data_IF_524533712145
#
_entry.id   IF_524533712145
#
_cell.length_a   1.000
_cell.length_b   1.000
_cell.length_c   1.000
_cell.angle_alpha   90.00
_cell.angle_beta   90.00
_cell.angle_gamma   90.00
#
_symmetry.space_group_name_H-M   'P 1'
#
loop_
_entity.id
_entity.type
_entity.pdbx_description
1 polymer ?
#
# COMPACT_ATOMS: atom_id res chain seq x y z
N UNK A 1 -44.93 35.57 22.50
CA UNK A 1 -44.10 34.69 23.28
C UNK A 1 -42.71 35.14 22.94
N UNK A 2 -41.77 35.62 23.66
CA UNK A 2 -40.42 36.66 23.78
C UNK A 2 -39.33 34.61 24.00
N UNK A 3 -39.03 34.65 22.26
CA UNK A 3 -38.26 34.19 22.03
C UNK A 3 -36.59 34.49 22.96
N UNK A 4 -36.07 33.73 23.97
CA UNK A 4 -34.84 33.88 24.35
C UNK A 4 -33.69 33.78 23.34
N UNK A 5 -33.39 34.84 23.45
CA UNK A 5 -31.83 34.76 22.43
C UNK A 5 -30.57 34.00 23.25
N UNK A 6 -30.04 33.65 22.64
CA UNK A 6 -28.52 32.81 23.20
C UNK A 6 -27.63 33.66 23.73
N UNK A 7 -26.99 34.03 24.74
CA UNK A 7 -25.79 34.91 25.55
C UNK A 7 -24.55 34.17 24.61
N UNK A 8 -23.69 35.70 24.80
CA UNK A 8 -22.42 35.49 23.67
C UNK A 8 -21.96 34.98 25.04
N UNK A 9 -21.80 35.06 26.55
CA UNK A 9 -21.31 33.93 27.24
C UNK A 9 -21.22 32.82 27.65
N UNK A 10 -22.67 31.89 26.94
CA UNK A 10 -22.83 30.89 26.79
C UNK A 10 -22.17 30.26 25.23
N UNK A 11 -22.17 30.91 24.27
CA UNK A 11 -21.37 30.64 22.76
C UNK A 11 -19.40 30.65 23.32
N UNK A 12 -19.47 31.71 24.33
CA UNK A 12 -17.88 31.77 24.75
C UNK A 12 -17.49 30.64 25.48
N UNK A 13 -18.44 30.36 26.47
CA UNK A 13 -17.80 29.18 27.06
C UNK A 13 -18.00 27.91 26.40
N UNK A 14 -18.67 27.37 25.42
CA UNK A 14 -18.93 26.42 24.59
C UNK A 14 -17.81 26.13 23.93
N UNK A 15 -17.54 27.19 23.20
CA UNK A 15 -15.94 27.06 22.06
C UNK A 15 -14.97 26.89 23.18
N UNK A 16 -14.55 27.55 24.16
CA UNK A 16 -13.33 27.22 24.56
C UNK A 16 -13.88 25.67 25.33
N UNK A 17 -14.62 24.94 25.69
CA UNK A 17 -14.56 23.55 26.06
C UNK A 17 -14.80 22.38 24.68
N UNK A 18 -15.03 23.13 23.59
CA UNK A 18 -14.70 22.36 22.45
C UNK A 18 -13.26 22.05 22.07
N UNK A 19 -11.92 23.68 22.29
CA UNK A 19 -11.14 23.94 22.08
C UNK A 19 -10.21 23.12 22.81
N UNK A 20 -10.80 22.65 24.07
CA UNK A 20 -9.42 21.65 24.74
C UNK A 20 -10.07 20.37 24.33
N UNK A 21 -11.17 19.99 23.92
CA UNK A 21 -11.24 18.37 23.47
C UNK A 21 -10.77 18.37 21.95
N UNK A 22 -10.85 19.23 21.20
CA UNK A 22 -10.12 19.33 20.07
C UNK A 22 -8.25 19.26 20.00
N UNK A 23 -8.07 19.87 21.04
CA UNK A 23 -6.43 20.10 21.26
C UNK A 23 -5.81 18.50 21.74
N UNK A 24 -6.67 17.73 22.23
CA UNK A 24 -6.39 16.08 22.49
C UNK A 24 -7.03 15.71 21.47
N UNK A 25 -7.95 15.58 21.15
CA UNK A 25 -8.41 14.91 20.04
C UNK A 25 -7.57 14.80 19.03
N UNK A 26 -7.04 15.77 18.52
CA UNK A 26 -6.48 15.59 17.21
C UNK A 26 -5.31 15.03 17.05
N UNK A 27 -4.02 15.05 17.91
CA UNK A 27 -3.16 13.83 17.74
C UNK A 27 -3.36 12.90 17.89
N UNK A 28 -4.07 12.26 19.25
CA UNK A 28 -4.48 10.97 19.11
C UNK A 28 -5.71 10.43 17.50
N UNK A 29 -6.20 11.19 17.26
CA UNK A 29 -7.09 10.82 16.00
C UNK A 29 -5.89 10.32 15.06
N UNK A 30 -5.27 11.58 14.62
CA UNK A 30 -3.88 11.33 13.40
C UNK A 30 -2.86 9.83 13.70
N UNK A 31 -2.67 9.44 14.73
CA UNK A 31 -1.97 8.35 15.35
C UNK A 31 -2.86 7.22 15.16
N UNK A 32 -3.95 7.01 15.38
CA UNK A 32 -4.80 5.69 15.16
C UNK A 32 -5.05 6.37 13.24
N UNK A 33 -5.37 7.20 12.52
CA UNK A 33 -5.46 6.91 11.04
C UNK A 33 -4.18 6.16 10.91
N UNK A 34 -2.44 6.90 11.12
CA UNK A 34 -1.60 6.06 11.17
C UNK A 34 -1.61 4.64 11.37
N UNK A 35 -1.77 4.35 12.41
CA UNK A 35 -1.98 2.70 12.67
C UNK A 35 -2.71 1.72 11.86
N UNK A 36 -4.02 2.34 11.96
CA UNK A 36 -4.62 2.01 10.63
C UNK A 36 -4.32 1.66 9.26
N UNK A 37 -3.90 2.59 8.59
CA UNK A 37 -2.88 2.80 7.61
C UNK A 37 -1.75 1.47 7.55
N UNK A 38 -1.22 1.42 8.41
CA UNK A 38 0.02 0.43 8.83
C UNK A 38 -0.84 -1.47 8.68
N UNK A 39 -2.08 -1.25 9.55
CA UNK A 39 -2.65 -2.62 9.77
C UNK A 39 -2.92 -3.04 8.45
N UNK A 40 -4.03 -2.12 7.70
CA UNK A 40 -4.37 -2.39 6.50
C UNK A 40 -3.33 -2.77 5.10
N UNK A 41 -1.89 -1.98 5.02
CA UNK A 41 -1.14 -2.19 4.57
C UNK A 41 -0.55 -3.72 4.81
N UNK A 42 -0.21 -4.05 6.16
CA UNK A 42 0.15 -5.71 6.63
C UNK A 42 -1.10 -6.63 6.13
N UNK A 43 -2.35 -6.34 5.86
CA UNK A 43 -2.82 -7.28 5.63
C UNK A 43 -2.97 -7.29 4.65
N UNK A 44 -2.73 -6.05 3.43
CA UNK A 44 -2.29 -6.35 2.02
C UNK A 44 -1.62 -7.11 1.48
N UNK A 45 -0.23 -7.00 2.08
CA UNK A 45 0.90 -7.75 2.27
C UNK A 45 0.83 -9.25 2.29
N UNK A 46 0.02 -9.74 3.32
CA UNK A 46 -0.54 -10.67 3.64
C UNK A 46 -1.55 -11.65 2.55
N UNK A 47 -2.72 -10.82 2.00
CA UNK A 47 -3.22 -11.30 0.93
C UNK A 47 -2.60 -11.60 -0.28
N UNK A 48 -1.28 -10.78 -0.52
CA UNK A 48 -0.59 -11.05 -1.87
C UNK A 48 0.65 -12.26 -1.45
N UNK A 49 0.97 -12.76 -0.10
CA UNK A 49 2.03 -13.78 0.07
C UNK A 49 0.88 -14.74 -0.30
N UNK A 50 -0.49 -14.77 0.66
CA UNK A 50 -1.75 -16.13 -0.18
C UNK A 50 -1.83 -16.42 -0.92
N UNK A 51 -2.09 -15.47 -1.90
CA UNK A 51 -2.27 -15.69 -3.02
C UNK A 51 -1.06 -15.85 -4.36
N UNK A 52 0.50 -15.58 -3.67
CA UNK A 52 1.24 -16.52 -4.40
C UNK A 52 1.52 -17.78 -4.06
N UNK A 53 1.37 -18.01 -2.98
CA UNK A 53 1.49 -19.35 -2.52
C UNK A 53 0.19 -20.14 -3.35
N UNK A 54 -1.01 -19.90 -3.40
CA UNK A 54 -2.21 -20.42 -4.32
C UNK A 54 -1.07 -20.53 -6.09
N UNK A 55 -0.71 -19.54 -6.36
CA UNK A 55 -0.58 -19.46 -7.56
C UNK A 55 0.75 -20.42 -7.94
N UNK A 56 1.54 -20.42 -6.66
CA UNK A 56 2.79 -21.74 -6.62
C UNK A 56 2.02 -23.26 -6.67
N UNK A 57 1.14 -23.57 -6.16
CA UNK A 57 0.22 -24.84 -5.60
C UNK A 57 -0.01 -25.18 -7.03
N UNK A 58 -0.84 -23.59 -8.05
CA UNK A 58 -1.48 -24.25 -9.07
C UNK A 58 -0.37 -24.58 -10.52
N UNK A 59 0.45 -23.59 -10.34
CA UNK A 59 1.59 -23.57 -11.58
C UNK A 59 2.65 -24.30 -11.17
N UNK A 60 3.13 -24.70 -10.29
CA UNK A 60 4.33 -25.43 -9.84
C UNK A 60 5.47 -24.76 -9.81
N UNK A 61 5.12 -23.08 -10.28
CA UNK A 61 6.26 -22.10 -10.65
C UNK A 61 5.59 -21.16 -9.58
N UNK A 62 6.25 -19.88 -9.16
CA UNK A 62 6.17 -18.65 -8.96
C UNK A 62 5.91 -17.91 -9.88
N UNK A 63 5.33 -16.77 -10.27
CA UNK A 63 4.92 -16.11 -11.41
C UNK A 63 6.62 -15.07 -11.28
N UNK A 64 7.46 -15.78 -12.10
CA UNK A 64 8.68 -15.01 -12.13
C UNK A 64 9.17 -14.61 -13.73
N UNK A 65 7.70 -14.46 -14.43
CA UNK A 65 8.08 -14.23 -16.05
C UNK A 65 8.08 -15.33 -16.77
N UNK A 66 8.21 -16.66 -16.19
CA UNK A 66 8.50 -17.99 -17.18
C UNK A 66 9.83 -18.05 -17.78
N UNK A 67 10.08 -18.78 -18.35
CA UNK A 67 11.50 -18.92 -19.32
C UNK A 67 12.28 -18.05 -19.65
N UNK A 68 12.06 -16.72 -19.48
CA UNK A 68 12.51 -15.15 -20.04
C UNK A 68 13.28 -14.71 -18.85
N UNK A 69 14.61 -14.95 -19.22
CA UNK A 69 15.69 -14.37 -18.09
C UNK A 69 15.70 -12.77 -17.91
N UNK A 70 14.83 -12.13 -18.46
CA UNK A 70 14.53 -10.98 -18.44
C UNK A 70 13.34 -10.95 -17.19
N UNK A 71 12.78 -11.87 -16.47
CA UNK A 71 11.92 -11.65 -15.07
C UNK A 71 10.81 -10.31 -15.42
N UNK A 72 10.11 -10.24 -16.18
CA UNK A 72 9.74 -9.01 -16.81
C UNK A 72 8.22 -9.07 -15.63
N UNK A 73 8.59 -7.54 -14.72
CA UNK A 73 7.72 -6.88 -14.11
C UNK A 73 6.16 -6.88 -14.89
N UNK A 74 6.04 -6.66 -15.97
CA UNK A 74 4.81 -6.87 -16.49
C UNK A 74 4.41 -8.38 -16.63
N UNK A 75 4.95 -9.51 -16.70
CA UNK A 75 3.93 -10.84 -16.60
C UNK A 75 3.76 -10.81 -15.20
N UNK A 76 4.57 -10.68 -13.86
CA UNK A 76 4.43 -10.52 -12.68
C UNK A 76 2.93 -10.08 -12.42
N UNK A 77 2.76 -8.64 -13.27
CA UNK A 77 1.68 -8.01 -12.73
C UNK A 77 0.33 -8.66 -13.72
N UNK A 78 0.60 -8.85 -14.88
CA UNK A 78 -0.46 -9.56 -15.73
C UNK A 78 -1.41 -10.59 -15.58
N UNK A 79 -0.33 -11.87 -15.09
CA UNK A 79 -0.46 -12.89 -14.64
C UNK A 79 -1.28 -13.09 -13.43
N UNK A 80 -0.34 -12.79 -12.59
CA UNK A 80 -0.63 -12.46 -11.21
C UNK A 80 -1.81 -11.86 -10.06
N UNK A 81 -1.05 -10.19 -10.41
CA UNK A 81 -1.49 -9.40 -9.49
C UNK A 81 -2.55 -8.57 -10.29
N UNK A 82 -3.04 -8.62 -11.42
CA UNK A 82 -3.67 -7.67 -11.73
C UNK A 82 -5.10 -9.26 -12.28
N UNK A 83 -4.57 -10.26 -11.90
CA UNK A 83 -5.73 -11.64 -12.09
C UNK A 83 -6.91 -11.80 -11.53
N UNK A 84 -7.84 -11.70 -12.26
CA UNK A 84 -8.96 -11.98 -11.10
C UNK A 84 -9.28 -13.21 -10.59
N UNK A 85 -8.19 -13.98 -10.71
CA UNK A 85 -8.67 -15.55 -10.48
C UNK A 85 -7.83 -15.33 -8.69
N UNK A 86 -7.07 -14.39 -8.85
CA UNK A 86 -6.14 -14.47 -7.15
C UNK A 86 -6.49 -13.25 -6.63
N UNK A 87 -7.14 -12.02 -7.41
CA UNK A 87 -7.47 -10.88 -6.62
C UNK A 87 -8.83 -10.36 -7.35
N UNK A 88 -10.05 -10.78 -6.61
CA UNK A 88 -10.96 -10.80 -6.96
C UNK A 88 -11.26 -8.62 -7.76
N UNK A 89 -10.80 -8.15 -6.62
CA UNK A 89 -11.04 -6.84 -6.58
C UNK A 89 -9.24 -6.01 -6.20
N UNK A 90 -8.41 -5.04 -7.03
CA UNK A 90 -7.74 -5.02 -7.04
C UNK A 90 -7.30 -4.13 -5.57
N UNK A 91 -5.89 -4.42 -5.36
CA UNK A 91 -5.69 -4.29 -3.87
C UNK A 91 -5.07 -2.50 -3.73
N UNK A 92 -5.49 -1.62 -2.69
CA UNK A 92 -5.78 -0.10 -2.93
C UNK A 92 -4.15 0.19 -1.77
N UNK A 93 -3.54 0.58 -1.91
CA UNK A 93 -2.82 1.03 -1.33
C UNK A 93 -3.19 2.03 0.23
N UNK A 94 -2.93 2.15 1.43
CA UNK A 94 -4.15 2.81 2.46
C UNK A 94 -3.85 4.23 2.68
N UNK A 95 -2.04 4.34 1.78
CA UNK A 95 -1.62 5.66 2.35
C UNK A 95 -1.83 6.76 1.20
N UNK A 96 -2.15 5.77 -0.23
CA UNK A 96 -2.01 7.13 -1.23
C UNK A 96 -3.19 6.71 -2.44
N UNK A 97 -4.22 6.02 -1.85
CA UNK A 97 -5.62 5.39 -2.26
C UNK A 97 -5.79 4.88 -3.86
N UNK A 98 -4.16 4.44 -4.23
CA UNK A 98 -3.97 3.70 -5.57
C UNK A 98 -3.91 2.44 -5.36
N UNK A 99 -3.66 1.48 -6.62
CA UNK A 99 -3.19 0.34 -6.89
C UNK A 99 -2.03 0.12 -6.68
N UNK A 100 -1.38 -1.07 -5.96
CA UNK A 100 0.03 -1.20 -5.70
C UNK A 100 0.46 -0.82 -7.32
N UNK A 101 1.83 -0.80 -7.36
CA UNK A 101 2.90 -0.72 -8.82
C UNK A 101 3.98 -1.89 -8.53
N UNK A 102 3.83 -2.86 -9.47
CA UNK A 102 5.10 -3.70 -8.43
C UNK A 102 6.36 -3.65 -9.80
N UNK A 103 7.49 -3.55 -8.63
CA UNK A 103 8.63 -3.75 -9.70
C UNK A 103 9.25 -5.00 -9.25
N UNK A 104 9.90 -5.55 -10.29
CA UNK A 104 11.49 -6.42 -10.12
C UNK A 104 12.14 -5.97 -10.18
N UNK A 105 13.05 -6.61 -9.19
CA UNK A 105 14.54 -6.64 -8.80
C UNK A 105 14.93 -7.23 -9.45
N UNK A 106 15.98 -7.16 -10.88
CA UNK A 106 16.93 -7.39 -11.65
C UNK A 106 18.14 -7.54 -11.28
N UNK A 107 19.22 -8.49 -11.52
CA UNK A 107 20.61 -8.15 -10.66
C UNK A 107 21.00 -7.24 -11.68
N UNK A 108 20.89 -7.07 -12.87
CA UNK A 108 20.95 -6.19 -13.76
C UNK A 108 21.29 -4.57 -13.96
N UNK A 109 20.30 -4.40 -12.89
CA UNK A 109 19.87 -3.25 -13.11
C UNK A 109 20.64 -2.06 -12.18
N UNK A 110 21.94 -1.69 -12.33
CA UNK A 110 22.80 -1.43 -11.61
C UNK A 110 22.54 0.40 -11.17
N UNK A 111 21.27 0.86 -12.09
CA UNK A 111 21.15 2.37 -11.81
C UNK A 111 19.93 2.19 -11.08
N UNK A 112 20.14 1.82 -9.29
CA UNK A 112 18.76 2.91 -8.59
C UNK A 112 18.24 4.16 -9.11
N UNK A 113 18.92 4.98 -9.16
CA UNK A 113 18.08 6.65 -9.11
C UNK A 113 17.19 6.56 -10.48
N UNK A 114 17.38 5.92 -11.79
CA UNK A 114 16.54 5.79 -12.39
C UNK A 114 15.18 4.85 -12.52
N UNK A 115 15.40 3.95 -11.53
CA UNK A 115 14.19 3.34 -10.71
C UNK A 115 13.32 4.63 -10.33
N UNK A 116 14.28 5.02 -9.19
CA UNK A 116 13.31 6.17 -8.16
C UNK A 116 12.98 7.50 -9.37
N UNK A 117 14.01 7.81 -10.20
CA UNK A 117 13.48 8.74 -10.91
C UNK A 117 11.70 8.56 -11.43
N UNK A 118 11.64 7.05 -12.01
CA UNK A 118 10.41 6.81 -12.40
C UNK A 118 9.18 6.62 -11.55
N UNK A 119 9.64 5.93 -10.02
CA UNK A 119 9.06 5.64 -9.50
C UNK A 119 8.31 7.63 -8.89
N UNK A 120 9.21 8.65 -9.07
CA UNK A 120 9.08 10.19 -8.35
C UNK A 120 7.98 10.31 -9.85
N UNK A 121 8.11 10.17 -10.95
CA UNK A 121 7.27 10.84 -11.92
C UNK A 121 6.15 10.31 -11.86
N UNK A 122 5.70 8.85 -11.21
CA UNK A 122 3.96 8.40 -10.97
C UNK A 122 3.51 8.60 -9.84
N UNK A 123 4.05 9.56 -8.95
CA UNK A 123 3.73 10.29 -7.68
C UNK A 123 3.28 8.79 -6.94
N UNK A 124 3.52 7.59 -7.14
CA UNK A 124 3.33 6.54 -6.50
C UNK A 124 4.23 5.97 -5.72
N UNK A 125 4.81 6.35 -4.66
CA UNK A 125 5.88 5.77 -3.53
C UNK A 125 5.52 3.91 -3.04
N UNK A 126 4.55 3.97 -2.75
CA UNK A 126 4.46 2.55 -2.61
C UNK A 126 4.21 1.34 -3.25
N UNK A 127 5.57 0.76 -3.27
CA UNK A 127 5.55 -0.47 -4.46
C UNK A 127 6.07 -1.46 -3.71
N UNK A 128 5.53 -2.91 -4.72
CA UNK A 128 5.82 -4.37 -4.07
C UNK A 128 6.80 -4.43 -5.01
N UNK A 129 8.63 -4.47 -4.15
CA UNK A 129 9.58 -5.59 -4.65
C UNK A 129 9.04 -6.67 -4.87
N UNK A 130 9.46 -7.31 -5.57
CA UNK A 130 9.47 -9.00 -5.72
C UNK A 130 10.57 -9.09 -6.52
N UNK A 131 11.52 -10.28 -5.69
CA UNK A 131 12.89 -10.59 -5.77
C UNK A 131 12.19 -12.56 -6.45
N UNK A 132 12.68 -12.94 -7.36
CA UNK A 132 13.10 -14.51 -7.33
C UNK A 132 14.21 -14.70 -7.49
N UNK A 133 14.42 -15.38 -6.25
CA UNK A 133 15.96 -16.11 -6.80
C UNK A 133 15.98 -17.63 -7.21
N UNK A 134 16.79 -17.51 -8.66
CA UNK A 134 16.89 -18.40 -9.10
C UNK A 134 18.25 -19.32 -8.61
N UNK A 135 18.48 -20.65 -8.77
CA UNK A 135 17.74 -21.58 -8.52
C UNK A 135 16.44 -21.65 -7.72
N UNK A 136 16.81 -21.21 -6.08
CA UNK A 136 16.45 -21.72 -5.08
C UNK A 136 14.14 -21.76 -5.35
N UNK A 137 14.33 -20.68 -6.34
CA UNK A 137 12.79 -20.16 -6.20
C UNK A 137 12.45 -19.52 -4.99
N UNK A 138 13.19 -18.74 -4.22
CA UNK A 138 13.02 -17.64 -2.94
C UNK A 138 12.33 -16.71 -3.78
N UNK A 139 11.39 -16.02 -3.00
CA UNK A 139 10.67 -15.29 -3.24
C UNK A 139 10.58 -14.33 -1.95
N UNK A 140 11.46 -12.84 -2.34
CA UNK A 140 11.19 -11.68 -1.14
C UNK A 140 10.17 -10.70 -1.46
N UNK A 141 9.23 -10.57 -0.93
CA UNK A 141 7.78 -9.46 -0.87
C UNK A 141 8.54 -8.22 -0.03
N UNK A 142 8.74 -7.47 -0.50
CA UNK A 142 9.25 -6.02 0.04
C UNK A 142 8.55 -4.99 -0.23
N UNK A 143 7.36 -4.29 0.75
CA UNK A 143 6.88 -3.31 0.65
C UNK A 143 7.97 -1.58 0.64
N UNK A 144 8.17 -0.90 0.47
CA UNK A 144 8.62 0.29 -0.28
C UNK A 144 7.54 1.38 -0.32
N UNK A 145 7.76 2.38 0.86
CA UNK A 145 7.35 3.97 1.17
C UNK A 145 8.49 5.01 0.90
N UNK A 146 8.70 5.52 -0.19
CA UNK A 146 9.57 7.18 0.13
C UNK A 146 8.68 8.01 1.03
#
# INVERSE_FOLDING_TARGET
>A
MKARGFNLLELIITISIIAILVAIAIPLYFDAIKQAKRNAQLENMRIIKTSLELYYLKNGVYPDGGSDPTGDAWAFTTYFFNNPQYFPEPLICPYNNKPYNVIFWQDYYTDWDSIWDWIESTNNYHHIYYRSDNPTKNYALTYYSR
#
